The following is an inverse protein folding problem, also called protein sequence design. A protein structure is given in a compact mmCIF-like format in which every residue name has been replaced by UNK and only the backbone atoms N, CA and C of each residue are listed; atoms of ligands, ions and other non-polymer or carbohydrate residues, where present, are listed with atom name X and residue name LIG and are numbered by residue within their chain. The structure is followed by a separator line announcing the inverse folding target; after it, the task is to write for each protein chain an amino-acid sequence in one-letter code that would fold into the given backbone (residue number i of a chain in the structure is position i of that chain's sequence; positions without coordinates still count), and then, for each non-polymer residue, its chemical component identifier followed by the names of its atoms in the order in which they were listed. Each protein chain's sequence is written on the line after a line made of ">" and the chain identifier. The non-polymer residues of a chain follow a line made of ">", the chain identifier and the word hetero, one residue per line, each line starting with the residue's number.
data_IF_225544134559
#
_entry.id   IF_225544134559
#
_cell.length_a   1.000
_cell.length_b   1.000
_cell.length_c   1.000
_cell.angle_alpha   90.00
_cell.angle_beta   90.00
_cell.angle_gamma   90.00
#
_symmetry.space_group_name_H-M   'P 1'
#
loop_
_entity.id
_entity.type
_entity.pdbx_description
1 polymer ?
#
# COMPACT_ATOMS: atom_id res chain seq x y z
N UNK A 1 -11.84 -0.30 20.18
CA UNK A 1 -10.93 -0.68 20.08
C UNK A 1 -10.57 -1.16 18.23
N UNK A 2 -9.29 -1.08 17.86
CA UNK A 2 -8.95 -1.25 16.84
C UNK A 2 -9.17 -3.01 16.29
N UNK A 3 -9.70 -3.17 15.24
CA UNK A 3 -9.64 -4.67 14.72
C UNK A 3 -9.90 -4.50 12.92
N UNK A 4 -8.55 -5.11 12.33
CA UNK A 4 -8.15 -5.32 11.23
C UNK A 4 -8.84 -6.50 10.70
N UNK A 5 -9.17 -6.92 9.50
CA UNK A 5 -9.80 -7.57 9.08
C UNK A 5 -9.12 -8.18 7.66
N UNK A 6 -8.20 -9.21 6.92
CA UNK A 6 -7.36 -9.27 5.80
C UNK A 6 -6.42 -9.85 6.44
N UNK A 7 -5.43 -10.60 5.31
CA UNK A 7 -4.14 -11.36 5.41
C UNK A 7 -2.76 -10.33 4.85
N UNK A 8 -2.15 -9.85 5.96
CA UNK A 8 -0.25 -9.53 5.03
C UNK A 8 -0.42 -9.84 3.60
N UNK A 9 -0.99 -10.93 3.07
CA UNK A 9 -0.38 -11.46 2.04
C UNK A 9 -1.46 -10.91 1.28
N UNK A 10 -1.88 -9.47 1.09
CA UNK A 10 -3.23 -8.75 0.95
C UNK A 10 -2.90 -7.32 0.98
N UNK A 11 -3.82 -6.53 0.52
CA UNK A 11 -3.47 -4.99 0.97
C UNK A 11 -3.51 -4.49 1.90
N UNK A 12 -4.05 -5.68 2.64
CA UNK A 12 -3.79 -5.34 4.02
C UNK A 12 -2.43 -5.01 5.22
N UNK A 13 -1.37 -5.67 4.36
CA UNK A 13 -0.30 -5.03 4.58
C UNK A 13 0.02 -3.93 4.73
N UNK A 14 -0.60 -3.03 4.11
CA UNK A 14 -0.38 -1.23 3.99
C UNK A 14 -1.26 -0.88 5.61
N UNK A 15 -2.20 -1.28 5.77
CA UNK A 15 -2.94 -0.71 7.14
C UNK A 15 -1.82 -1.62 8.63
N UNK A 16 -1.26 -2.93 7.96
CA UNK A 16 -0.12 -3.36 9.38
C UNK A 16 0.74 -2.93 9.44
N UNK A 17 1.34 -1.96 8.29
CA UNK A 17 2.72 -1.38 8.46
C UNK A 17 2.15 0.37 9.23
N UNK A 18 0.78 0.44 8.90
CA UNK A 18 0.21 1.98 9.11
C UNK A 18 -0.11 1.83 10.70
N UNK A 19 -0.52 0.80 11.28
CA UNK A 19 -0.65 0.26 12.76
C UNK A 19 0.62 0.25 13.70
N UNK A 20 1.58 -0.70 12.49
CA UNK A 20 3.36 -0.29 13.78
C UNK A 20 3.49 0.81 13.65
N UNK A 21 3.64 1.83 12.43
CA UNK A 21 4.26 3.12 12.46
C UNK A 21 3.41 3.68 13.58
N UNK A 22 2.23 3.76 13.68
CA UNK A 22 1.43 4.73 14.88
C UNK A 22 1.52 4.40 16.58
N UNK A 23 2.37 2.74 16.51
CA UNK A 23 1.84 2.14 17.79
C UNK A 23 0.63 1.49 18.16
N UNK A 24 -0.14 1.37 17.39
CA UNK A 24 -1.70 0.91 17.74
C UNK A 24 -1.31 -0.58 18.29
N UNK A 25 -2.69 -0.34 19.39
CA UNK A 25 -2.87 -2.16 19.46
C UNK A 25 -3.93 -2.18 18.82
N UNK A 26 -4.15 -3.67 18.27
CA UNK A 26 -5.56 -4.25 17.04
C UNK A 26 -5.73 -5.61 17.53
N UNK A 27 -6.74 -5.90 17.13
CA UNK A 27 -6.81 -7.43 16.88
C UNK A 27 -6.58 -7.62 15.23
N UNK A 28 -6.51 -8.22 15.39
CA UNK A 28 -5.96 -9.44 13.94
C UNK A 28 -6.76 -10.27 13.14
N UNK A 29 -7.54 -9.78 12.55
CA UNK A 29 -8.40 -11.35 11.99
C UNK A 29 -8.09 -11.52 10.21
N UNK A 30 -7.05 -12.49 10.42
CA UNK A 30 -6.01 -13.19 9.47
C UNK A 30 -7.03 -13.92 8.07
N UNK A 31 -7.61 -13.04 7.48
CA UNK A 31 -8.89 -13.35 6.33
C UNK A 31 -7.69 -13.14 5.32
N UNK A 32 -8.11 -14.02 4.21
CA UNK A 32 -7.30 -14.09 3.12
C UNK A 32 -8.34 -13.91 1.88
N UNK A 33 -7.94 -13.25 0.98
CA UNK A 33 -8.26 -12.19 -0.22
C UNK A 33 -8.74 -13.43 -1.09
N UNK A 34 -10.36 -12.89 -1.44
CA UNK A 34 -11.24 -13.97 -1.95
C UNK A 34 -11.67 -14.94 -1.33
N UNK A 35 -11.51 -15.60 0.02
CA UNK A 35 -11.63 -16.56 1.07
C UNK A 35 -13.54 -16.69 0.88
N UNK A 36 -14.03 -18.08 1.13
CA UNK A 36 -15.25 -18.00 1.32
C UNK A 36 -16.01 -17.22 2.49
N UNK A 37 -14.73 -17.07 3.20
CA UNK A 37 -15.73 -15.79 4.31
C UNK A 37 -15.65 -14.74 4.22
N UNK A 38 -15.11 -13.74 2.88
CA UNK A 38 -15.24 -12.84 2.58
C UNK A 38 -16.53 -12.58 1.70
N UNK A 39 -17.87 -13.57 1.83
CA UNK A 39 -18.78 -13.86 1.23
C UNK A 39 -19.88 -14.40 1.90
N UNK A 40 -19.43 -14.29 3.11
CA UNK A 40 -20.54 -14.69 4.56
C UNK A 40 -21.27 -13.15 4.59
N UNK A 41 -22.66 -13.17 5.04
CA UNK A 41 -23.45 -12.34 5.61
C UNK A 41 -22.74 -11.63 6.42
N UNK A 42 -22.50 -11.92 7.13
CA UNK A 42 -21.55 -11.07 8.43
C UNK A 42 -20.29 -10.40 7.77
N UNK A 43 -19.68 -11.17 6.58
CA UNK A 43 -18.69 -10.11 6.41
C UNK A 43 -18.89 -9.34 5.26
N UNK A 44 -20.23 -9.38 4.56
CA UNK A 44 -20.46 -8.53 3.64
C UNK A 44 -21.38 -7.66 4.19
N UNK A 45 -21.46 -7.63 5.52
CA UNK A 45 -22.29 -6.34 6.58
C UNK A 45 -21.39 -5.43 6.94
N UNK A 46 -19.95 -6.00 6.78
CA UNK A 46 -18.45 -5.01 7.35
C UNK A 46 -18.08 -4.35 5.75
N UNK A 47 -17.92 -5.34 4.55
CA UNK A 47 -17.80 -4.11 3.48
C UNK A 47 -18.82 -5.23 2.47
N UNK A 48 -19.34 -5.01 1.39
CA UNK A 48 -20.34 -5.28 0.81
C UNK A 48 -19.64 -5.80 -0.85
N UNK A 49 -17.90 -4.83 -0.84
CA UNK A 49 -17.52 -5.82 -1.98
C UNK A 49 -17.01 -6.76 -1.75
N UNK A 50 -16.96 -7.59 -0.79
CA UNK A 50 -15.62 -8.83 -0.18
C UNK A 50 -14.52 -8.61 -0.33
N UNK A 51 -14.11 -7.60 0.12
CA UNK A 51 -12.20 -7.33 0.02
C UNK A 51 -11.88 -6.57 1.47
N UNK A 52 -10.68 -7.33 1.60
CA UNK A 52 -10.14 -7.03 2.69
C UNK A 52 -8.84 -6.08 1.75
N UNK A 53 -8.50 -4.93 3.03
CA UNK A 53 -8.77 -4.75 4.05
C UNK A 53 -10.14 -4.21 4.72
N UNK A 54 -10.80 -4.36 5.76
CA UNK A 54 -11.36 -3.59 6.31
C UNK A 54 -10.68 -3.51 7.89
N UNK A 55 -11.19 -2.47 8.30
CA UNK A 55 -11.17 -2.10 9.55
C UNK A 55 -12.68 -1.70 10.35
N UNK A 56 -12.38 -2.22 12.15
CA UNK A 56 -13.56 -2.01 12.83
C UNK A 56 -12.75 -0.79 13.81
N UNK A 57 -13.35 0.34 13.99
CA UNK A 57 -12.39 1.19 15.10
C UNK A 57 -13.75 1.47 15.67
N UNK A 58 -13.98 1.46 16.87
CA UNK A 58 -14.71 1.62 18.40
C UNK A 58 -16.68 2.03 17.46
N UNK A 59 -16.53 0.74 16.77
CA UNK A 59 -17.80 1.10 15.69
C UNK A 59 -18.01 1.79 14.42
N UNK A 60 -16.92 2.11 14.16
CA UNK A 60 -17.04 2.97 12.86
C UNK A 60 -16.36 1.62 11.90
N UNK A 61 -16.63 1.50 10.69
CA UNK A 61 -16.20 0.37 9.78
C UNK A 61 -16.00 1.10 8.63
N UNK A 62 -14.06 0.43 8.18
CA UNK A 62 -14.20 1.54 7.26
C UNK A 62 -13.70 0.31 6.18
N UNK A 63 -13.29 0.49 4.96
CA UNK A 63 -12.67 -0.29 3.89
C UNK A 63 -11.61 0.65 2.89
N UNK A 64 -10.93 -0.14 2.30
CA UNK A 64 -10.20 0.50 0.96
C UNK A 64 -8.72 0.98 1.72
N UNK A 65 -7.45 0.47 1.72
CA UNK A 65 -6.36 0.68 2.51
C UNK A 65 -5.99 1.95 2.25
N UNK A 66 -6.42 2.98 1.51
CA UNK A 66 -5.31 4.30 0.95
C UNK A 66 -6.35 5.24 2.25
N UNK A 67 -7.82 5.04 2.28
CA UNK A 67 -8.39 5.54 2.74
C UNK A 67 -8.35 4.89 4.83
N UNK A 68 -8.12 4.16 4.86
CA UNK A 68 -7.87 3.16 5.98
C UNK A 68 -6.88 3.96 6.89
N UNK A 69 -5.85 4.07 6.29
CA UNK A 69 -4.11 4.85 6.28
C UNK A 69 -4.36 6.22 6.64
N UNK A 70 -5.26 6.67 5.86
CA UNK A 70 -5.51 8.08 5.66
C UNK A 70 -6.22 8.76 7.26
N UNK A 71 -7.40 7.80 7.04
CA UNK A 71 -7.80 8.08 8.35
C UNK A 71 -7.04 7.84 9.65
N UNK A 72 -6.34 6.62 9.64
CA UNK A 72 -5.67 6.39 10.70
C UNK A 72 -4.82 7.31 11.21
N UNK A 73 -3.75 8.38 10.80
CA UNK A 73 -3.07 8.75 10.48
C UNK A 73 -3.38 10.42 10.70
N UNK A 74 -4.39 10.60 10.25
CA UNK A 74 -5.28 12.02 10.84
C UNK A 74 -5.93 11.72 11.97
N UNK A 75 -6.51 10.45 12.42
CA UNK A 75 -7.25 10.67 13.64
C UNK A 75 -5.82 10.63 15.23
N UNK A 76 -5.02 10.26 14.94
CA UNK A 76 -3.70 9.78 15.40
C UNK A 76 -2.92 10.98 15.63
N UNK A 77 -2.91 11.53 14.51
CA UNK A 77 -1.72 12.97 14.66
C UNK A 77 -0.72 12.92 14.39
N UNK A 78 -0.30 11.56 13.52
CA UNK A 78 1.06 11.34 13.39
C UNK A 78 0.55 10.43 11.62
N UNK A 79 2.08 11.07 11.08
CA UNK A 79 2.61 10.47 10.05
C UNK A 79 1.40 11.02 8.49
N UNK A 80 0.29 11.99 9.26
CA UNK A 80 -0.62 13.06 8.84
C UNK A 80 0.23 14.64 8.30
N UNK A 81 0.27 15.03 7.38
CA UNK A 81 1.49 15.96 6.91
C UNK A 81 0.63 17.20 7.58
N UNK A 82 0.92 17.85 8.20
CA UNK A 82 0.48 19.49 8.44
C UNK A 82 0.25 20.55 7.11
N UNK A 83 -0.55 21.08 7.45
CA UNK A 83 -0.94 22.45 6.11
C UNK A 83 -2.25 21.95 5.02
N UNK A 84 -2.47 22.19 4.49
CA UNK A 84 -3.38 22.40 3.52
C UNK A 84 -2.48 21.64 2.15
N UNK A 85 -1.78 22.47 2.23
CA UNK A 85 -0.89 21.98 0.98
C UNK A 85 -0.41 19.96 1.06
N UNK A 86 -0.13 20.41 2.07
CA UNK A 86 0.87 19.02 2.26
C UNK A 86 -0.38 17.99 2.31
N UNK A 87 -0.84 18.17 2.86
CA UNK A 87 -2.46 17.31 3.19
C UNK A 87 -3.04 16.92 1.79
N UNK A 88 -2.92 17.90 0.96
CA UNK A 88 -3.57 17.84 -0.22
C UNK A 88 -2.89 17.29 -1.35
N UNK A 89 -1.49 17.15 -1.26
CA UNK A 89 -0.40 16.53 -1.68
C UNK A 89 -0.37 14.63 -1.21
N UNK A 90 -0.99 14.22 0.26
CA UNK A 90 -0.96 12.83 0.49
C UNK A 90 -2.26 12.62 0.24
N UNK A 91 -3.02 13.50 -0.60
CA UNK A 91 -4.52 12.68 -1.07
C UNK A 91 -3.91 12.45 -2.32
N UNK A 92 -3.48 13.59 -3.19
CA UNK A 92 -3.01 13.20 -4.20
C UNK A 92 -2.33 11.86 -4.74
N UNK A 93 -0.93 11.38 -3.86
CA UNK A 93 -0.07 10.70 -3.73
C UNK A 93 -0.99 9.39 -3.82
N UNK A 94 -2.07 9.23 -2.58
CA UNK A 94 -2.69 8.31 -2.06
C UNK A 94 -3.64 7.56 -3.22
N UNK A 95 -4.68 8.77 -4.33
CA UNK A 95 -5.38 8.48 -5.44
C UNK A 95 -4.67 7.69 -6.39
N UNK A 96 -3.49 8.74 -6.87
CA UNK A 96 -2.56 8.26 -7.98
C UNK A 96 -1.94 7.04 -7.88
N UNK A 97 -1.62 6.84 -7.05
CA UNK A 97 -1.07 4.87 -6.65
C UNK A 97 -2.17 4.53 -6.77
N UNK A 98 -3.10 4.38 -6.28
CA UNK A 98 -4.01 3.22 -6.79
C UNK A 98 -4.53 3.07 -8.24
N UNK A 99 -4.24 4.96 -8.78
CA UNK A 99 -4.52 4.17 -10.10
C UNK A 99 -3.77 4.17 -11.41
N UNK A 100 -2.51 4.50 -10.94
CA UNK A 100 -1.21 4.25 -11.80
C UNK A 100 -0.57 3.50 -11.26
N UNK A 101 -0.21 2.58 -10.73
CA UNK A 101 0.60 1.93 -9.67
C UNK A 101 0.02 0.51 -9.46
N UNK A 102 -0.73 0.76 -8.36
CA UNK A 102 -1.25 -0.70 -7.64
C UNK A 102 -1.45 -1.95 -8.61
N UNK A 103 -2.83 -1.45 -9.79
CA UNK A 103 -3.14 -3.04 -10.27
C UNK A 103 -2.21 -3.20 -11.48
N UNK A 104 -1.16 -2.38 -11.80
CA UNK A 104 -0.27 -2.31 -13.15
C UNK A 104 1.25 -3.54 -12.57
N UNK A 105 1.16 -2.72 -10.77
CA UNK A 105 2.73 -3.84 -10.72
C UNK A 105 2.23 -5.22 -10.24
N UNK A 106 0.93 -5.33 -9.31
CA UNK A 106 0.24 -6.52 -8.99
C UNK A 106 -0.65 -7.09 -10.39
N UNK A 107 -0.40 -7.03 -11.56
CA UNK A 107 -0.42 -7.83 -12.50
C UNK A 107 0.57 -7.69 -13.63
N UNK A 108 2.06 -7.04 -13.40
CA UNK A 108 3.00 -7.15 -13.57
C UNK A 108 3.53 -8.56 -13.05
N UNK A 109 3.93 -8.30 -11.80
CA UNK A 109 4.34 -9.59 -10.65
C UNK A 109 4.04 -10.97 -10.69
N UNK A 110 2.60 -10.68 -11.06
CA UNK A 110 1.95 -12.28 -11.40
C UNK A 110 2.03 -12.78 -12.61
N UNK A 111 2.24 -12.09 -13.96
CA UNK A 111 2.91 -12.40 -14.82
C UNK A 111 4.55 -13.49 -15.02
N UNK A 112 4.99 -12.11 -14.52
CA UNK A 112 6.64 -12.50 -14.36
C UNK A 112 6.86 -13.29 -13.24
N UNK A 113 6.09 -13.32 -12.36
CA UNK A 113 7.03 -14.24 -10.94
C UNK A 113 5.75 -15.19 -10.09
N UNK A 114 4.65 -14.79 -9.52
CA UNK A 114 3.77 -15.06 -8.92
C UNK A 114 3.05 -16.56 -9.51
N UNK A 115 2.20 -16.28 -10.71
CA UNK A 115 2.03 -17.21 -11.25
C UNK A 115 2.79 -18.52 -11.56
N UNK A 116 2.13 -19.66 -11.76
CA UNK A 116 2.85 -21.03 -12.50
C UNK A 116 2.92 -20.31 -14.14
N UNK A 117 4.70 -20.64 -14.29
CA UNK A 117 4.83 -20.53 -15.61
C UNK A 117 3.88 -20.68 -16.79
N UNK A 118 2.60 -21.84 -16.67
CA UNK A 118 1.77 -22.26 -18.03
C UNK A 118 0.87 -20.88 -17.60
N UNK A 119 0.62 -20.48 -16.71
CA UNK A 119 -0.53 -19.38 -16.92
C UNK A 119 0.35 -17.97 -16.99
N UNK A 120 1.04 -18.17 -17.28
CA UNK A 120 2.12 -16.86 -16.84
C UNK A 120 1.74 -15.72 -19.01
N UNK A 121 1.62 -14.40 -18.95
CA UNK A 121 1.12 -13.78 -20.21
C UNK A 121 1.92 -12.68 -20.32
N UNK A 122 3.01 -13.38 -21.06
CA UNK A 122 4.30 -12.09 -21.29
C UNK A 122 3.70 -11.06 -22.01
N UNK A 123 2.99 -10.67 -22.56
CA UNK A 123 2.52 -9.66 -23.83
C UNK A 123 1.53 -8.79 -22.75
N UNK A 124 0.89 -9.30 -21.84
CA UNK A 124 0.27 -8.76 -20.70
C UNK A 124 1.07 -7.70 -19.75
N UNK A 125 2.38 -8.77 -19.22
CA UNK A 125 3.44 -8.16 -18.29
C UNK A 125 4.59 -7.26 -19.02
N UNK A 126 4.63 -7.50 -20.67
CA UNK A 126 5.07 -6.32 -21.11
C UNK A 126 4.11 -5.17 -21.34
N UNK A 127 2.70 -5.05 -21.20
CA UNK A 127 1.89 -3.81 -21.31
C UNK A 127 1.72 -3.22 -20.08
N UNK A 128 1.92 -4.26 -18.84
CA UNK A 128 2.04 -3.45 -17.65
C UNK A 128 3.15 -2.99 -17.50
N UNK A 129 4.31 -2.83 -17.69
CA UNK A 129 5.63 -2.88 -17.40
C UNK A 129 5.70 -1.33 -18.17
N UNK A 130 4.88 -1.23 -19.35
CA UNK A 130 5.30 -0.03 -20.41
C UNK A 130 3.87 1.21 -19.93
N UNK A 131 2.95 0.31 -18.78
CA UNK A 131 2.20 1.72 -18.15
C UNK A 131 3.23 2.36 -16.87
N UNK A 132 3.87 1.16 -16.06
CA UNK A 132 4.64 1.16 -14.86
C UNK A 132 6.11 2.16 -14.81
N UNK A 133 6.19 2.33 -16.34
CA UNK A 133 7.45 3.28 -16.52
C UNK A 133 7.51 4.74 -16.14
N UNK A 134 6.22 5.17 -16.68
CA UNK A 134 5.88 6.83 -16.87
C UNK A 134 5.92 7.04 -15.30
N UNK A 135 5.30 5.86 -14.63
CA UNK A 135 4.69 5.99 -13.45
C UNK A 135 6.25 6.80 -12.16
N UNK A 136 7.06 5.27 -12.88
CA UNK A 136 8.19 5.72 -11.60
C UNK A 136 8.95 6.89 -12.08
N UNK A 137 9.14 6.98 -13.69
CA UNK A 137 9.39 8.14 -14.38
C UNK A 137 8.86 10.09 -13.50
N UNK A 138 7.52 9.67 -13.10
CA UNK A 138 6.84 10.64 -12.30
C UNK A 138 7.86 10.95 -10.82
N UNK A 139 7.84 9.55 -10.44
CA UNK A 139 8.23 9.68 -9.09
C UNK A 139 9.57 10.06 -8.75
N UNK A 140 10.59 9.36 -10.20
CA UNK A 140 12.28 9.93 -10.23
C UNK A 140 12.03 11.25 -10.12
N UNK A 141 11.44 12.28 -10.80
CA UNK A 141 11.54 13.46 -11.67
C UNK A 141 10.84 14.34 -9.42
N UNK A 142 10.01 13.55 -8.88
CA UNK A 142 9.81 14.39 -7.94
C UNK A 142 10.58 14.10 -6.69
N UNK A 143 11.09 12.58 -6.52
CA UNK A 143 12.19 12.53 -5.11
C UNK A 143 13.55 12.79 -5.85
N UNK A 144 13.81 13.18 -6.74
CA UNK A 144 14.91 14.08 -7.16
C UNK A 144 14.83 15.74 -6.38
N UNK A 145 13.53 16.18 -6.43
CA UNK A 145 13.48 17.14 -5.55
C UNK A 145 13.04 17.43 -4.72
N UNK A 146 12.71 16.49 -3.90
CA UNK A 146 12.05 16.41 -2.61
C UNK A 146 12.65 14.61 -1.74
N UNK A 147 13.14 14.71 -0.56
CA UNK A 147 13.37 13.64 0.27
C UNK A 147 12.03 12.94 0.15
N UNK A 148 10.91 13.39 0.63
CA UNK A 148 9.27 12.41 0.70
C UNK A 148 8.15 13.29 0.04
N UNK A 149 7.56 12.36 -0.67
CA UNK A 149 6.02 12.96 -1.21
C UNK A 149 5.30 14.09 -0.95
N UNK A 150 5.25 14.06 0.73
CA UNK A 150 4.16 15.15 0.95
C UNK A 150 5.09 15.85 2.47
N UNK A 151 5.73 16.76 1.85
CA UNK A 151 6.24 17.86 2.65
C UNK A 151 7.82 17.14 3.66
N UNK A 152 8.32 17.45 4.27
CA UNK A 152 9.61 17.22 4.85
C UNK A 152 10.10 15.98 5.74
N UNK A 153 8.60 15.51 5.85
CA UNK A 153 9.00 14.55 6.89
C UNK A 153 8.41 12.62 6.13
N UNK A 154 9.07 11.60 6.54
CA UNK A 154 7.98 10.11 6.04
C UNK A 154 6.24 10.45 6.64
N UNK A 155 6.03 10.27 5.66
CA UNK A 155 4.36 10.52 5.75
C UNK A 155 3.28 9.34 5.55
N UNK A 156 2.17 9.30 5.63
CA UNK A 156 0.97 8.27 4.72
C UNK A 156 0.87 8.50 3.20
N UNK A 157 1.31 9.66 2.92
CA UNK A 157 1.65 9.37 1.03
C UNK A 157 2.81 8.90 0.56
N UNK A 158 4.11 8.44 1.74
CA UNK A 158 5.10 7.62 1.46
C UNK A 158 4.90 6.65 1.69
N UNK A 159 4.53 6.38 2.81
CA UNK A 159 3.34 4.88 3.34
C UNK A 159 3.17 4.15 2.02
N UNK A 160 1.90 4.66 1.77
CA UNK A 160 1.07 4.10 0.50
C UNK A 160 1.47 4.13 -0.91
N UNK A 161 2.42 4.77 -1.13
CA UNK A 161 3.16 4.38 -2.76
C UNK A 161 4.11 3.56 -2.34
N UNK A 162 4.91 3.22 -1.39
CA UNK A 162 5.98 2.85 -1.08
C UNK A 162 5.45 1.21 -0.63
N UNK A 163 4.16 1.07 -0.61
CA UNK A 163 3.61 -0.32 -0.01
C UNK A 163 2.98 -1.09 -1.61
N UNK A 164 2.49 -0.15 -2.16
CA UNK A 164 2.78 -0.25 -3.93
C UNK A 164 3.69 -0.87 -4.42
N UNK A 165 4.52 -0.43 -4.30
CA UNK A 165 5.87 -0.96 -4.82
C UNK A 165 6.71 -1.77 -3.56
N UNK A 166 5.96 -2.44 -2.95
CA UNK A 166 6.42 -3.25 -2.14
C UNK A 166 7.31 -4.68 -3.11
N UNK A 167 6.60 -5.03 -4.05
CA UNK A 167 7.52 -6.26 -5.47
C UNK A 167 8.67 -5.49 -6.02
N UNK A 168 8.63 -4.03 -5.88
CA UNK A 168 9.37 -3.35 -6.62
C UNK A 168 10.78 -3.42 -5.71
N UNK A 169 10.80 -3.98 -4.70
CA UNK A 169 12.29 -4.50 -3.87
C UNK A 169 12.94 -5.65 -4.66
N UNK A 170 12.46 -6.32 -5.27
CA UNK A 170 12.93 -7.42 -6.46
C UNK A 170 13.05 -7.13 -7.62
N UNK A 171 12.95 -6.02 -7.98
CA UNK A 171 12.57 -5.27 -9.42
C UNK A 171 14.04 -4.42 -9.67
N UNK A 172 14.36 -4.74 -11.12
CA UNK A 172 16.08 -3.96 -11.04
C UNK A 172 15.48 -2.41 -11.58
N UNK A 173 15.52 -1.64 -10.79
CA UNK A 173 14.68 -0.07 -10.48
C UNK A 173 16.04 0.65 -10.26
N UNK A 174 17.12 0.15 -11.00
CA UNK A 174 18.58 0.89 -11.54
C UNK A 174 18.15 2.11 -12.06
N UNK A 175 17.37 2.24 -13.11
CA UNK A 175 17.03 3.76 -13.80
C UNK A 175 16.47 4.57 -13.13
N UNK A 176 16.20 4.63 -12.15
CA UNK A 176 15.50 5.22 -10.96
C UNK A 176 16.14 5.26 -9.63
N UNK A 177 17.10 5.95 -9.37
CA UNK A 177 18.21 6.02 -8.14
C UNK A 177 17.45 6.49 -7.41
N UNK A 178 16.90 7.75 -7.52
CA UNK A 178 16.05 8.51 -6.47
C UNK A 178 14.69 7.28 -5.50
N UNK A 179 14.20 7.01 -6.47
CA UNK A 179 13.13 5.89 -6.26
C UNK A 179 13.25 5.02 -5.67
N UNK A 180 14.55 4.02 -6.01
CA UNK A 180 15.70 3.28 -4.98
C UNK A 180 15.84 3.57 -3.57
N UNK A 181 16.75 4.71 -3.68
CA UNK A 181 17.01 4.87 -2.63
C UNK A 181 15.68 5.76 -1.32
N UNK A 182 14.65 6.06 -1.62
CA UNK A 182 13.46 6.56 -0.84
C UNK A 182 13.07 5.76 -0.46
N UNK A 183 12.68 4.62 -1.92
CA UNK A 183 11.96 2.66 -1.18
C UNK A 183 12.24 2.19 -0.40
N UNK A 184 13.57 2.25 -0.52
CA UNK A 184 14.67 1.43 0.72
C UNK A 184 14.58 2.07 2.14
N UNK A 185 14.40 3.39 2.10
CA UNK A 185 14.27 4.10 3.24
C UNK A 185 13.05 4.26 3.92
N UNK A 186 12.09 3.75 3.04
CA UNK A 186 10.49 3.40 3.59
C UNK A 186 10.57 2.14 4.08
N UNK A 187 11.00 1.22 3.23
CA UNK A 187 11.17 -0.15 3.98
C UNK A 187 12.12 -0.75 4.87
N UNK A 188 13.44 0.47 4.80
CA UNK A 188 14.39 0.14 6.06
C UNK A 188 13.43 0.43 7.44
N UNK A 189 12.16 1.20 7.71
CA UNK A 189 11.73 1.40 9.06
C UNK A 189 11.17 0.22 9.58
N UNK A 190 11.28 0.00 11.02
CA UNK A 190 11.30 -1.24 11.56
C UNK A 190 9.33 -1.93 11.70
N UNK A 191 8.84 -0.47 11.46
CA UNK A 191 7.57 -1.36 11.16
C UNK A 191 6.89 -2.03 10.22
N UNK A 192 7.54 -1.34 8.90
CA UNK A 192 7.67 -1.71 7.64
C UNK A 192 8.11 -3.12 7.47
N UNK A 193 9.20 -3.24 8.36
CA UNK A 193 9.58 -5.26 8.54
C UNK A 193 9.33 -6.09 9.22
N UNK A 194 8.06 -5.24 9.93
CA UNK A 194 7.41 -6.31 11.27
C UNK A 194 6.36 -6.76 10.44
N UNK A 195 5.65 -5.62 9.23
CA UNK A 195 4.28 -5.97 8.58
C UNK A 195 4.85 -6.73 7.31
N UNK A 196 6.26 -6.56 6.59
CA UNK A 196 6.81 -7.52 6.11
C UNK A 196 6.73 -8.49 6.20
N UNK A 197 7.44 -9.46 7.92
CA UNK A 197 7.47 -10.16 7.98
C UNK A 197 6.14 -11.39 8.51
N UNK A 198 4.91 -10.42 8.67
CA UNK A 198 3.66 -10.51 8.77
C UNK A 198 3.51 -11.69 7.43
N UNK A 199 4.07 -11.38 5.87
CA UNK A 199 3.53 -11.86 4.71
C UNK A 199 4.24 -12.98 4.69
N UNK A 200 5.68 -13.00 4.68
CA UNK A 200 6.74 -13.89 4.55
C UNK A 200 6.88 -15.47 5.11
#
# INVERSE_FOLDING_TARGET
>A
MLRIHGSARSRTLRTLWMVGELGLEYEHDDVLPRAPRTRTPEFLALNPNARVPVIEDDGFVLAESMAINLYLAKKHGKLYPSGTHNEALAWQWSLWETDRLDRQIVAYANHTAVLPEPQRDAALAKAMWDEIVPALDVLEITLGKSVWLAGDEFTVADLNVASALYRGLILDLGRWPAVTAWLHKCWDRPAAKRARAMRE
#
